data_IF_597132079326
#
_entry.id   IF_597132079326
#
_cell.length_a   1.000
_cell.length_b   1.000
_cell.length_c   1.000
_cell.angle_alpha   90.00
_cell.angle_beta   90.00
_cell.angle_gamma   90.00
#
_symmetry.space_group_name_H-M   'P 1'
#
loop_
_entity.id
_entity.type
_entity.pdbx_description
1 polymer ?
#
# COMPACT_ATOMS: atom_id res chain seq x y z
N UNK A 1 1.61 -7.50 -11.88
CA UNK A 1 0.33 -6.37 -11.85
C UNK A 1 1.05 -5.00 -10.96
N UNK A 2 1.64 -4.08 -11.85
CA UNK A 2 2.30 -3.22 -11.28
C UNK A 2 1.93 -2.03 -10.62
N UNK A 3 1.73 -1.87 -9.30
CA UNK A 3 0.91 -0.74 -8.62
C UNK A 3 1.87 -0.05 -8.35
N UNK A 4 2.14 1.41 -8.94
CA UNK A 4 3.15 2.66 -8.66
C UNK A 4 2.82 3.36 -7.29
N UNK A 5 3.84 3.10 -5.86
CA UNK A 5 3.47 3.30 -4.44
C UNK A 5 3.52 4.88 -4.55
N UNK A 6 3.53 5.84 -3.27
CA UNK A 6 3.24 6.93 -3.91
C UNK A 6 4.60 7.41 -2.88
N UNK A 7 5.62 8.50 -3.54
CA UNK A 7 6.75 9.01 -2.43
C UNK A 7 5.99 9.64 -0.90
N UNK A 8 7.20 9.56 -0.40
CA UNK A 8 6.91 10.21 0.98
C UNK A 8 6.84 12.13 0.00
N UNK A 9 7.44 12.40 -0.67
CA UNK A 9 7.01 14.06 -1.42
C UNK A 9 6.12 14.14 -2.05
N UNK A 10 5.08 12.88 -2.74
CA UNK A 10 4.05 12.84 -3.24
C UNK A 10 2.99 13.10 -2.35
N UNK A 11 3.16 11.98 -0.91
CA UNK A 11 2.21 12.35 0.44
C UNK A 11 2.05 13.64 1.22
N UNK A 12 3.46 14.34 0.90
CA UNK A 12 3.53 15.78 1.35
C UNK A 12 3.08 17.03 0.42
N UNK A 13 3.04 16.81 -0.72
CA UNK A 13 2.31 17.86 -2.02
C UNK A 13 1.27 17.30 -1.72
N UNK A 14 0.59 16.09 -1.78
CA UNK A 14 -0.84 15.96 -2.14
C UNK A 14 -1.91 16.06 -0.59
N UNK A 15 -1.30 16.30 0.62
CA UNK A 15 -2.02 16.40 1.76
C UNK A 15 -1.58 17.47 2.69
N UNK A 16 -0.59 18.28 1.89
CA UNK A 16 -0.11 19.29 3.10
C UNK A 16 1.29 18.83 3.85
N UNK A 17 2.19 18.88 3.82
CA UNK A 17 3.56 18.86 4.73
C UNK A 17 3.13 18.96 6.11
N UNK A 18 2.73 20.00 6.54
CA UNK A 18 2.22 20.48 7.87
C UNK A 18 1.32 19.01 8.30
N UNK A 19 0.40 18.98 8.11
CA UNK A 19 -0.66 17.99 8.19
C UNK A 19 0.04 16.46 8.24
N UNK A 20 0.56 16.24 7.17
CA UNK A 20 1.38 15.00 7.06
C UNK A 20 2.78 15.22 8.79
N UNK A 21 3.68 16.02 9.09
CA UNK A 21 4.23 16.08 10.04
C UNK A 21 3.45 15.56 10.78
N UNK A 22 2.33 16.64 11.44
CA UNK A 22 1.81 16.24 12.39
C UNK A 22 1.25 15.13 13.22
N UNK A 23 0.81 14.41 12.02
CA UNK A 23 0.45 12.74 11.83
C UNK A 23 1.58 11.88 11.63
N UNK A 24 2.69 12.06 11.20
CA UNK A 24 3.87 11.47 10.97
C UNK A 24 4.52 11.03 12.05
N UNK A 25 5.01 12.48 12.86
CA UNK A 25 5.81 12.35 13.51
C UNK A 25 5.59 11.51 14.45
N UNK A 26 6.74 10.38 14.96
CA UNK A 26 6.28 9.70 16.45
C UNK A 26 6.07 10.38 17.69
N UNK A 27 5.12 9.69 18.32
CA UNK A 27 4.38 10.90 19.53
C UNK A 27 5.59 10.57 20.28
N UNK A 28 6.27 10.07 20.25
CA UNK A 28 7.65 9.90 21.52
C UNK A 28 8.46 11.97 21.40
N UNK A 29 8.48 12.14 19.98
CA UNK A 29 9.34 13.16 18.83
C UNK A 29 8.51 14.30 19.39
N UNK A 30 9.02 15.59 19.24
CA UNK A 30 8.56 16.84 18.71
C UNK A 30 7.99 17.13 17.83
N UNK A 31 6.79 17.64 16.70
CA UNK A 31 6.79 17.93 15.87
C UNK A 31 7.56 18.40 15.05
N UNK A 32 8.40 18.20 14.09
CA UNK A 32 9.32 19.23 13.10
C UNK A 32 8.97 20.22 12.34
N UNK A 33 9.65 20.82 11.94
CA UNK A 33 9.41 21.84 10.61
C UNK A 33 9.18 20.70 9.66
N UNK A 34 7.99 21.41 8.98
CA UNK A 34 7.51 20.85 7.96
C UNK A 34 8.37 21.17 6.29
N UNK A 35 9.34 21.87 6.43
CA UNK A 35 10.04 22.19 5.45
C UNK A 35 11.55 21.28 5.61
N UNK A 36 11.65 20.80 6.98
CA UNK A 36 12.65 20.19 7.34
C UNK A 36 12.14 18.67 6.41
N UNK A 37 11.04 18.57 6.78
CA UNK A 37 10.30 17.01 6.17
C UNK A 37 10.52 16.68 4.80
N UNK A 38 10.08 18.03 4.00
CA UNK A 38 10.05 18.25 2.30
C UNK A 38 11.61 18.15 2.11
N UNK A 39 12.48 19.12 2.70
CA UNK A 39 13.78 18.74 2.19
C UNK A 39 14.12 17.17 2.46
N UNK A 40 13.99 16.33 3.54
CA UNK A 40 14.57 14.94 3.50
C UNK A 40 14.10 14.32 2.71
N UNK A 41 12.45 14.45 2.49
CA UNK A 41 11.83 13.46 1.57
C UNK A 41 12.22 13.65 0.01
N UNK A 42 12.67 15.42 -0.12
CA UNK A 42 13.64 15.24 -1.38
C UNK A 42 15.06 14.85 -1.72
N UNK A 43 15.60 14.36 -0.55
CA UNK A 43 17.00 13.97 -0.62
C UNK A 43 17.45 15.20 -0.81
N UNK A 44 17.70 16.20 -0.07
CA UNK A 44 18.42 17.79 -0.25
C UNK A 44 19.33 17.60 1.12
N UNK A 45 20.16 18.68 0.89
CA UNK A 45 21.29 18.88 2.17
C UNK A 45 20.34 19.02 3.26
N UNK A 46 20.78 18.68 4.35
CA UNK A 46 19.75 19.41 5.40
C UNK A 46 20.95 19.93 7.06
N UNK A 47 22.37 19.84 6.32
CA UNK A 47 23.49 20.54 7.18
C UNK A 47 22.98 21.94 7.87
N UNK A 48 22.15 22.78 7.52
CA UNK A 48 21.63 23.90 8.19
C UNK A 48 20.37 23.22 9.34
N UNK A 49 19.95 22.20 9.65
CA UNK A 49 19.17 21.56 10.51
C UNK A 49 19.98 21.18 12.22
N UNK A 50 19.18 20.91 12.92
CA UNK A 50 19.92 20.25 14.45
C UNK A 50 20.00 18.67 13.76
N UNK A 51 20.66 18.38 14.69
CA UNK A 51 20.67 16.73 13.98
C UNK A 51 19.84 15.93 14.56
N UNK A 52 18.70 16.42 15.82
CA UNK A 52 18.11 15.88 16.66
C UNK A 52 16.48 15.83 15.93
N UNK A 53 16.55 17.05 14.94
CA UNK A 53 15.50 17.37 14.59
C UNK A 53 15.58 16.66 12.67
N UNK A 54 16.80 16.61 12.59
CA UNK A 54 17.29 15.83 11.36
C UNK A 54 16.74 14.17 11.60
N UNK A 55 17.00 13.46 12.96
CA UNK A 55 17.05 11.96 13.34
C UNK A 55 15.51 11.66 13.20
N UNK A 56 14.33 12.91 13.77
CA UNK A 56 13.18 12.92 14.01
C UNK A 56 12.33 13.16 12.40
N UNK A 57 13.30 13.09 11.49
CA UNK A 57 12.72 13.21 9.99
C UNK A 57 13.27 12.29 9.17
N UNK A 58 14.06 11.70 9.61
CA UNK A 58 14.62 10.12 9.22
C UNK A 58 13.63 9.20 9.67
N UNK A 59 13.28 8.91 11.04
CA UNK A 59 12.07 8.50 11.75
C UNK A 59 10.37 8.73 11.40
N UNK A 60 10.08 9.60 10.95
CA UNK A 60 8.48 10.50 10.34
C UNK A 60 9.14 9.75 8.99
N UNK A 61 9.65 9.72 7.91
CA UNK A 61 10.09 9.07 6.79
C UNK A 61 9.35 7.61 6.88
N UNK A 62 10.45 6.98 7.76
CA UNK A 62 10.04 5.44 7.52
C UNK A 62 8.63 5.12 8.55
N UNK A 63 7.91 5.81 9.19
CA UNK A 63 6.85 5.95 9.44
C UNK A 63 5.70 5.71 8.25
N UNK A 64 5.98 7.18 7.07
CA UNK A 64 5.14 7.16 6.20
C UNK A 64 5.70 5.84 5.70
N UNK A 65 6.65 5.30 4.86
CA UNK A 65 6.73 4.47 4.22
C UNK A 65 5.90 2.65 4.60
N UNK A 66 6.38 2.53 6.21
CA UNK A 66 5.35 1.78 6.53
C UNK A 66 4.03 1.52 6.09
N UNK A 67 3.48 3.20 6.31
CA UNK A 67 1.69 3.16 6.16
C UNK A 67 1.75 2.99 4.90
N UNK A 68 2.52 3.46 3.64
CA UNK A 68 2.74 2.93 2.30
C UNK A 68 2.53 1.34 1.90
N UNK A 69 3.16 0.78 2.91
CA UNK A 69 3.39 -0.68 2.60
C UNK A 69 2.25 -1.39 3.57
N UNK A 70 1.75 -1.08 4.03
CA UNK A 70 0.42 -1.34 4.74
C UNK A 70 -0.77 -1.15 3.74
N UNK A 71 -0.89 0.16 3.25
CA UNK A 71 -2.08 0.04 2.46
C UNK A 71 -1.83 -0.58 1.44
N UNK A 72 -0.57 -0.55 0.45
CA UNK A 72 -0.25 -1.66 -0.97
C UNK A 72 -0.24 -2.96 0.09
N UNK A 73 -0.70 -3.34 0.90
CA UNK A 73 -0.69 -5.07 1.11
C UNK A 73 -2.80 -5.20 1.27
N UNK A 74 -3.33 -4.03 1.97
CA UNK A 74 -4.80 -3.74 1.73
C UNK A 74 -4.79 -3.76 0.17
N UNK A 75 -4.62 -3.20 -0.09
CA UNK A 75 -5.19 -2.92 -1.77
C UNK A 75 -4.66 -3.78 -2.86
N UNK A 76 -3.71 -4.36 -2.61
CA UNK A 76 -3.42 -6.09 -3.11
C UNK A 76 -4.19 -7.33 -2.64
N UNK A 77 -4.95 -6.97 -1.16
CA UNK A 77 -6.00 -7.98 -1.50
C UNK A 77 -7.39 -7.75 -2.37
N UNK A 78 -7.78 -6.90 -2.18
CA UNK A 78 -8.87 -6.66 -3.15
C UNK A 78 -8.58 -7.13 -5.10
N UNK A 79 -7.15 -6.69 -5.16
CA UNK A 79 -6.85 -6.92 -6.43
C UNK A 79 -6.59 -8.62 -6.82
N UNK A 80 -6.52 -9.06 -5.57
CA UNK A 80 -6.12 -10.88 -6.07
C UNK A 80 -7.28 -11.40 -6.85
N UNK A 81 -8.15 -10.97 -7.30
CA UNK A 81 -8.98 -11.25 -7.64
C UNK A 81 -8.84 -11.15 -9.32
N UNK A 82 -8.18 -9.90 -9.76
CA UNK A 82 -7.61 -9.41 -10.98
C UNK A 82 -7.29 -10.44 -12.19
N UNK A 83 -7.18 -10.36 -13.01
CA UNK A 83 -6.64 -11.15 -13.96
C UNK A 83 -5.12 -10.54 -14.37
N UNK A 84 -4.41 -12.19 -14.73
CA UNK A 84 -3.00 -11.72 -14.59
C UNK A 84 -2.86 -11.38 -16.24
N UNK A 85 -1.69 -9.74 -16.11
CA UNK A 85 -1.62 -9.46 -16.94
C UNK A 85 -2.14 -8.46 -17.11
N UNK A 86 -3.57 -7.80 -16.53
CA UNK A 86 -3.93 -6.96 -15.90
C UNK A 86 -3.49 -5.86 -15.01
N UNK A 87 -3.40 -4.80 -15.33
CA UNK A 87 -3.07 -3.30 -14.60
C UNK A 87 -4.03 -2.58 -13.91
N UNK A 88 -3.77 -2.70 -12.45
CA UNK A 88 -4.59 -1.85 -11.58
C UNK A 88 -4.98 -0.21 -12.04
N UNK A 89 -6.23 -0.32 -12.30
CA UNK A 89 -6.83 1.26 -12.60
C UNK A 89 -6.48 2.10 -11.98
N UNK A 90 -6.21 3.44 -13.02
CA UNK A 90 -5.16 4.49 -12.29
C UNK A 90 -5.92 4.72 -10.85
N UNK A 91 -6.92 5.37 -10.81
CA UNK A 91 -7.38 5.87 -9.69
C UNK A 91 -7.47 4.83 -8.47
N UNK A 92 -6.70 3.96 -8.69
CA UNK A 92 -6.33 2.74 -7.51
C UNK A 92 -4.78 3.11 -6.76
N UNK A 93 -4.24 4.25 -7.75
CA UNK A 93 -3.32 4.61 -7.29
C UNK A 93 -3.25 6.39 -6.43
N UNK A 94 -4.13 6.86 -6.65
CA UNK A 94 -4.76 7.68 -5.84
C UNK A 94 -5.49 7.03 -4.40
N UNK A 95 -5.94 6.26 -4.42
CA UNK A 95 -7.00 5.44 -3.01
C UNK A 95 -5.63 4.70 -2.34
N UNK A 96 -4.58 4.49 -2.72
CA UNK A 96 -3.86 3.96 -2.06
C UNK A 96 -2.98 4.74 -1.64
N UNK A 97 -2.71 6.86 -1.93
CA UNK A 97 -2.38 7.40 -0.94
C UNK A 97 -3.54 7.76 0.38
N UNK A 98 -4.29 7.68 0.21
CA UNK A 98 -5.63 7.87 1.14
C UNK A 98 -5.34 6.93 2.13
N UNK A 99 -5.63 5.48 1.38
CA UNK A 99 -4.81 4.45 2.77
C UNK A 99 -4.28 4.52 3.80
N UNK A 100 -2.44 5.08 2.75
CA UNK A 100 -1.75 5.18 3.53
C UNK A 100 -1.54 6.15 4.63
N UNK A 101 -2.24 7.41 4.00
CA UNK A 101 -3.02 8.65 4.62
C UNK A 101 -3.45 8.52 5.96
N UNK A 102 -4.68 7.28 6.33
CA UNK A 102 -5.34 7.26 7.39
C UNK A 102 -4.83 5.99 8.18
N UNK A 103 -3.67 5.41 7.79
CA UNK A 103 -2.71 4.64 8.48
C UNK A 103 -1.70 5.32 9.37
N UNK A 104 -1.79 6.64 8.88
CA UNK A 104 -0.65 7.43 10.02
C UNK A 104 -1.18 8.00 10.84
N UNK A 105 -2.65 8.12 11.14
CA UNK A 105 -3.73 8.55 12.07
C UNK A 105 -3.78 7.54 13.08
N UNK A 106 -3.60 7.99 14.38
CA UNK A 106 -4.26 6.41 15.55
C UNK A 106 -5.33 6.75 15.73
N UNK A 107 -5.87 5.24 16.48
CA UNK A 107 -7.30 5.09 16.66
C UNK A 107 -7.96 5.97 17.62
N UNK A 108 -7.46 6.70 18.03
CA UNK A 108 -8.01 7.73 18.58
C UNK A 108 -8.89 8.82 17.88
N UNK A 109 -7.83 9.40 16.35
CA UNK A 109 -7.67 10.40 15.74
C UNK A 109 -9.10 9.61 14.39
N UNK A 110 -9.33 8.50 14.23
CA UNK A 110 -9.85 7.93 13.16
C UNK A 110 -11.63 7.67 13.34
N UNK A 111 -12.05 8.09 14.35
CA UNK A 111 -13.40 7.34 14.88
C UNK A 111 -14.66 8.58 14.14
N UNK A 112 -14.40 9.71 14.58
CA UNK A 112 -15.20 10.73 13.09
C UNK A 112 -14.52 11.73 12.47
N UNK A 113 -13.21 10.77 12.11
CA UNK A 113 -12.08 11.85 10.86
C UNK A 113 -12.75 11.82 10.04
N UNK A 114 -12.94 13.29 8.93
CA UNK A 114 -13.09 13.09 7.46
C UNK A 114 -12.15 12.09 6.77
N UNK A 115 -10.82 11.78 7.35
CA UNK A 115 -9.89 10.78 6.98
C UNK A 115 -10.42 9.09 6.72
N UNK A 116 -11.24 8.91 7.87
CA UNK A 116 -11.91 7.51 8.56
C UNK A 116 -12.69 7.67 6.97
N UNK A 117 -14.05 8.48 6.93
CA UNK A 117 -15.07 8.65 5.61
C UNK A 117 -14.38 8.66 4.42
N UNK A 118 -13.42 9.18 4.35
CA UNK A 118 -12.68 8.65 2.26
C UNK A 118 -11.82 7.21 2.77
N UNK A 119 -11.53 7.04 3.30
CA UNK A 119 -10.97 5.91 3.40
C UNK A 119 -11.79 4.56 3.52
N UNK A 120 -13.21 4.56 4.04
CA UNK A 120 -14.55 3.70 4.15
C UNK A 120 -14.60 4.08 2.61
N UNK A 121 -15.19 5.17 2.31
CA UNK A 121 -15.43 4.82 0.34
C UNK A 121 -14.55 4.44 -0.30
N UNK A 122 -12.99 4.81 -0.58
CA UNK A 122 -11.75 3.85 -1.11
C UNK A 122 -12.14 2.51 -0.87
N UNK A 123 -12.60 1.79 0.10
CA UNK A 123 -12.88 0.26 0.61
C UNK A 123 -13.73 0.18 -0.28
N UNK A 124 -15.07 0.44 0.11
CA UNK A 124 -16.19 0.06 -0.63
C UNK A 124 -15.82 0.16 -2.21
N UNK A 125 -14.95 1.14 -2.81
CA UNK A 125 -14.66 1.43 -4.39
C UNK A 125 -14.31 -0.23 -4.54
N UNK A 126 -12.80 -0.42 -3.83
CA UNK A 126 -11.86 -1.59 -3.94
C UNK A 126 -13.01 -2.83 -4.10
N UNK A 127 -13.76 -2.96 -2.68
CA UNK A 127 -14.61 -3.92 -2.49
C UNK A 127 -15.40 -4.14 -3.99
N UNK A 128 -16.15 -3.32 -4.74
CA UNK A 128 -16.91 -3.18 -6.05
C UNK A 128 -15.87 -3.86 -7.05
N UNK A 129 -14.82 -2.98 -7.31
CA UNK A 129 -14.03 -3.90 -7.83
C UNK A 129 -13.57 -5.56 -8.08
N UNK A 130 -13.73 -5.66 -6.32
CA UNK A 130 -12.83 -7.38 -6.60
C UNK A 130 -14.23 -7.88 -6.64
N UNK A 131 -15.38 -7.69 -6.37
CA UNK A 131 -16.66 -7.92 -6.66
C UNK A 131 -16.67 -8.10 -8.43
N UNK A 132 -16.58 -7.28 -9.11
CA UNK A 132 -16.98 -7.15 -10.32
C UNK A 132 -15.29 -8.16 -11.08
N UNK A 133 -14.56 -8.16 -10.90
CA UNK A 133 -12.92 -8.23 -10.98
C UNK A 133 -13.66 -10.37 -10.98
N UNK A 134 -14.35 -10.77 -9.38
CA UNK A 134 -14.32 -12.34 -9.51
C UNK A 134 -15.89 -12.48 -10.58
N UNK A 135 -16.88 -11.59 -10.90
CA UNK A 135 -18.07 -12.06 -11.44
C UNK A 135 -17.61 -12.22 -13.16
N UNK A 136 -16.31 -11.58 -13.75
CA UNK A 136 -15.92 -12.19 -14.71
C UNK A 136 -15.24 -13.18 -14.88
N UNK A 137 -15.17 -13.72 -13.84
CA UNK A 137 -14.09 -15.49 -13.82
C UNK A 137 -13.36 -15.42 -13.55
N UNK A 138 -12.42 -14.32 -12.57
CA UNK A 138 -10.88 -14.62 -12.22
C UNK A 138 -10.83 -14.95 -10.68
N UNK A 139 -10.30 -16.14 -10.96
CA UNK A 139 -9.60 -17.19 -9.80
C UNK A 139 -8.68 -15.94 -8.58
N UNK A 140 -8.53 -16.04 -7.75
CA UNK A 140 -7.45 -15.90 -5.97
C UNK A 140 -6.53 -16.19 -6.32
N UNK A 141 -6.09 -17.20 -7.69
CA UNK A 141 -4.74 -17.36 -8.03
C UNK A 141 -4.25 -16.69 -9.33
N UNK A 142 -5.10 -15.66 -10.31
CA UNK A 142 -5.26 -16.09 -11.68
C UNK A 142 -5.85 -17.06 -12.53
N UNK A 143 -6.26 -16.98 -13.44
CA UNK A 143 -6.63 -18.12 -14.46
C UNK A 143 -6.12 -18.92 -14.35
N UNK A 144 -6.42 -20.44 -13.14
CA UNK A 144 -5.38 -21.28 -13.12
C UNK A 144 -6.24 -21.99 -14.55
N UNK A 145 -5.86 -21.80 -15.84
CA UNK A 145 -6.37 -22.29 -16.91
C UNK A 145 -5.33 -23.84 -17.19
N UNK A 146 -5.08 -24.63 -16.06
CA UNK A 146 -4.08 -25.98 -15.86
C UNK A 146 -5.73 -26.83 -16.49
N UNK A 147 -5.83 -26.79 -17.97
CA UNK A 147 -6.09 -27.67 -18.46
C UNK A 147 -5.17 -28.79 -18.63
N UNK A 148 -5.62 -29.83 -17.45
CA UNK A 148 -4.69 -31.18 -17.39
C UNK A 148 -5.36 -31.93 -18.95
N UNK A 149 -4.04 -31.56 -19.64
CA UNK A 149 -4.38 -32.21 -20.93
C UNK A 149 -4.27 -33.73 -21.08
N UNK A 150 -3.10 -34.38 -20.17
CA UNK A 150 -3.11 -35.70 -19.90
C UNK A 150 -3.39 -36.40 -18.75
N UNK A 151 -4.26 -37.54 -18.53
CA UNK A 151 -4.59 -38.72 -17.64
C UNK A 151 -2.69 -38.74 -16.82
N UNK A 152 -2.91 -38.35 -15.22
CA UNK A 152 -1.49 -38.73 -14.88
C UNK A 152 -1.16 -40.13 -14.97
N UNK A 153 -0.51 -40.81 -15.83
CA UNK A 153 -0.13 -42.09 -15.62
C UNK A 153 0.56 -42.86 -13.74
N UNK A 154 -0.44 -43.10 -13.19
CA UNK A 154 -0.12 -43.72 -12.31
C UNK A 154 0.75 -44.84 -12.08
N UNK A 155 1.47 -44.42 -11.84
CA UNK A 155 3.09 -45.66 -11.37
C UNK A 155 2.62 -46.56 -10.61
N UNK A 156 2.31 -48.15 -10.66
CA UNK A 156 1.84 -48.90 -9.84
C UNK A 156 2.99 -49.81 -9.51
N UNK A 157 3.31 -49.98 -7.74
CA UNK A 157 4.38 -51.44 -7.80
C UNK A 157 4.91 -52.17 -9.11
N UNK A 158 3.49 -51.93 -9.62
CA UNK A 158 4.22 -53.25 -10.78
C UNK A 158 5.28 -52.78 -11.99
N UNK A 159 5.17 -51.58 -11.98
CA UNK A 159 5.99 -50.06 -13.04
C UNK A 159 7.25 -49.94 -12.65
N UNK A 160 7.63 -49.86 -11.59
CA UNK A 160 8.49 -50.23 -10.79
C UNK A 160 9.99 -51.28 -10.48
N UNK A 161 9.51 -52.34 -10.93
CA UNK A 161 10.24 -53.21 -10.45
C UNK A 161 11.75 -53.92 -11.72
N UNK A 162 11.50 -52.98 -13.20
CA UNK A 162 12.24 -53.51 -14.06
C UNK A 162 12.85 -51.91 -14.64
N UNK A 163 13.79 -50.92 -13.33
CA UNK A 163 14.62 -50.00 -13.40
C UNK A 163 15.56 -50.73 -12.57
#
# INVERSE_FOLDING_TARGET
MNLSLPSASQLLVRFGARDIAEVAVPDTDRVIASELLVAAAAGQPLDEWPPEDIATAVATLARIADAVTRARSEVSFYLRFRAVGEDAPAWVTDDLAEIARYHLYDDAGKEESTVRVLYKDVIKRLETLAREDKERGASDGGQSGFKISHQPRLMTRRTLRDL
#
